data_IF_554366851609
#
_entry.id   IF_554366851609
#
_cell.length_a   1.000
_cell.length_b   1.000
_cell.length_c   1.000
_cell.angle_alpha   90.00
_cell.angle_beta   90.00
_cell.angle_gamma   90.00
#
_symmetry.space_group_name_H-M   'P 1'
#
loop_
_entity.id
_entity.type
_entity.pdbx_description
1 polymer ?
#
# COMPACT_ATOMS: atom_id res chain seq x y z
N UNK A 1 27.93 -7.75 -9.01
CA UNK A 1 27.28 -6.60 -9.18
C UNK A 1 25.57 -7.39 -9.39
N UNK A 2 24.54 -6.71 -7.79
CA UNK A 2 23.26 -7.02 -8.18
C UNK A 2 22.47 -5.85 -8.01
N UNK A 3 21.48 -5.70 -9.00
CA UNK A 3 20.27 -4.44 -8.89
C UNK A 3 19.66 -5.19 -7.80
N UNK A 4 19.08 -4.38 -6.91
CA UNK A 4 17.93 -4.78 -5.93
C UNK A 4 16.59 -3.83 -6.13
N UNK A 5 15.64 -5.07 -6.68
CA UNK A 5 14.17 -3.43 -6.44
C UNK A 5 13.80 -3.25 -5.07
N UNK A 6 13.61 -2.27 -4.79
CA UNK A 6 13.21 -2.04 -3.50
C UNK A 6 11.58 -0.90 -4.05
N UNK A 7 11.05 -0.24 -2.78
CA UNK A 7 10.09 0.74 -2.63
C UNK A 7 9.90 1.34 -1.60
N UNK A 8 9.78 2.80 -1.58
CA UNK A 8 10.04 3.23 0.09
C UNK A 8 8.45 3.22 0.61
N UNK A 9 8.40 3.16 1.40
CA UNK A 9 6.99 2.99 2.46
C UNK A 9 6.49 4.11 3.01
N UNK A 10 7.87 5.27 3.06
CA UNK A 10 7.39 6.40 3.96
C UNK A 10 8.55 6.79 4.98
N UNK A 11 9.32 5.32 5.33
CA UNK A 11 10.03 5.34 6.24
C UNK A 11 11.05 4.61 5.45
N UNK A 12 10.94 3.32 5.10
CA UNK A 12 12.36 2.18 4.94
C UNK A 12 12.06 2.04 3.43
N UNK A 13 12.86 1.67 2.91
CA UNK A 13 13.26 0.73 1.59
C UNK A 13 12.32 -0.39 2.03
N UNK A 14 11.97 -1.27 1.39
CA UNK A 14 10.70 -2.47 1.38
C UNK A 14 11.79 -3.38 0.39
N UNK A 15 12.54 -4.30 0.66
CA UNK A 15 13.29 -5.02 -0.68
C UNK A 15 12.61 -5.96 -1.32
N UNK A 16 12.24 -6.15 -2.07
CA UNK A 16 11.45 -7.48 -3.31
C UNK A 16 12.39 -8.38 -3.77
N UNK A 17 12.59 -9.11 -2.64
CA UNK A 17 13.34 -10.14 -2.73
C UNK A 17 14.50 -10.49 -1.71
N UNK A 18 15.23 -11.65 -1.09
CA UNK A 18 16.03 -11.77 -0.55
C UNK A 18 17.48 -11.75 -0.34
N UNK A 19 17.55 -10.53 -0.15
CA UNK A 19 19.34 -10.03 -0.18
C UNK A 19 19.35 -9.56 0.84
N UNK A 20 20.69 -10.08 0.69
CA UNK A 20 21.47 -9.72 2.30
C UNK A 20 23.14 -8.38 2.13
N UNK A 21 22.28 -7.44 2.83
CA UNK A 21 23.26 -6.34 2.86
C UNK A 21 24.31 -6.37 4.26
N UNK A 22 25.52 -6.16 3.99
CA UNK A 22 26.20 -6.28 4.63
C UNK A 22 26.33 -4.68 5.85
N UNK A 23 26.56 -4.68 6.70
CA UNK A 23 26.86 -3.09 7.72
C UNK A 23 27.92 -2.33 6.56
N UNK A 24 28.01 -0.84 6.76
CA UNK A 24 29.23 -0.36 5.76
C UNK A 24 29.21 -0.79 4.13
N UNK A 25 28.51 -1.30 3.75
CA UNK A 25 28.39 -1.63 2.46
C UNK A 25 28.23 -0.47 1.35
N UNK A 26 29.22 0.09 0.59
CA UNK A 26 28.47 1.39 -0.29
C UNK A 26 27.52 0.43 -1.22
N UNK A 27 26.47 1.43 -1.72
CA UNK A 27 25.74 1.03 -2.93
C UNK A 27 24.96 2.22 -3.67
N UNK A 28 24.58 2.20 -4.55
CA UNK A 28 24.30 2.48 -5.88
C UNK A 28 22.76 2.73 -5.89
N UNK A 29 22.38 4.35 -5.40
CA UNK A 29 20.39 4.24 -5.16
C UNK A 29 20.27 4.99 -6.83
N UNK A 30 18.96 4.06 -7.55
CA UNK A 30 18.58 4.83 -8.61
C UNK A 30 17.32 5.01 -8.36
N UNK A 31 16.74 5.85 -8.72
CA UNK A 31 15.13 6.13 -8.37
C UNK A 31 14.40 6.26 -9.72
N UNK A 32 13.40 5.38 -9.65
CA UNK A 32 12.96 5.19 -11.23
C UNK A 32 11.34 6.35 -10.83
N UNK A 33 10.83 6.77 -11.81
CA UNK A 33 9.65 7.83 -12.29
C UNK A 33 8.34 6.66 -12.05
N UNK A 34 8.40 5.65 -11.79
CA UNK A 34 7.44 4.65 -11.81
C UNK A 34 7.16 4.09 -10.17
N UNK A 35 5.55 4.12 -9.90
CA UNK A 35 5.15 4.11 -8.35
C UNK A 35 4.64 3.00 -8.69
N UNK A 36 5.17 1.85 -7.53
CA UNK A 36 4.32 0.68 -7.16
C UNK A 36 3.21 1.10 -6.23
N UNK A 37 1.78 0.17 -6.60
CA UNK A 37 0.78 0.26 -5.96
C UNK A 37 1.49 -0.70 -4.82
N UNK A 38 0.74 -0.10 -3.86
CA UNK A 38 1.07 -0.72 -2.31
C UNK A 38 0.05 -2.03 -2.10
N UNK A 39 0.82 -3.08 -2.23
CA UNK A 39 0.40 -4.44 -1.79
C UNK A 39 -0.36 -4.42 -0.85
N UNK A 40 -2.14 -3.73 -0.19
CA UNK A 40 -2.71 -3.84 0.88
C UNK A 40 -3.13 -5.11 0.81
N UNK A 41 -2.37 -5.91 2.19
CA UNK A 41 -2.31 -7.21 2.32
C UNK A 41 -4.30 -7.40 3.10
N UNK A 42 -4.95 -7.10 2.70
CA UNK A 42 -6.57 -7.33 3.01
C UNK A 42 -6.72 -8.22 3.38
N UNK A 43 -5.96 -9.48 3.83
CA UNK A 43 -6.72 -10.79 4.03
C UNK A 43 -6.88 -10.17 5.82
N UNK A 44 -6.00 -9.61 6.47
CA UNK A 44 -6.39 -8.95 8.27
C UNK A 44 -7.12 -8.77 8.44
N UNK A 45 -7.86 -7.92 7.61
CA UNK A 45 -9.42 -7.14 7.59
C UNK A 45 -10.97 -8.47 6.87
N UNK A 46 -10.18 -9.54 6.68
CA UNK A 46 -11.60 -10.17 5.69
C UNK A 46 -12.19 -10.97 6.81
N UNK A 47 -13.44 -11.04 7.29
CA UNK A 47 -13.90 -11.59 8.49
C UNK A 47 -14.53 -10.86 10.00
N UNK A 48 -13.45 -9.37 10.09
CA UNK A 48 -13.73 -8.79 11.16
C UNK A 48 -15.00 -7.78 11.29
N UNK A 49 -15.68 -7.94 10.35
CA UNK A 49 -16.83 -7.18 10.03
C UNK A 49 -17.98 -7.55 9.60
N UNK A 50 -19.00 -8.49 10.23
CA UNK A 50 -20.31 -8.30 10.02
C UNK A 50 -20.79 -7.98 8.76
N UNK A 51 -21.60 -8.96 8.23
CA UNK A 51 -22.34 -8.83 7.01
C UNK A 51 -23.28 -7.47 6.62
N UNK A 52 -23.98 -6.89 8.08
CA UNK A 52 -24.96 -5.82 8.48
C UNK A 52 -23.63 -4.78 8.45
N UNK A 53 -22.61 -5.14 9.02
CA UNK A 53 -22.19 -3.74 9.28
C UNK A 53 -21.33 -3.41 8.23
N UNK A 54 -20.44 -4.29 7.45
CA UNK A 54 -20.57 -4.12 6.28
C UNK A 54 -21.33 -3.53 4.88
N UNK A 55 -22.43 -3.57 4.86
CA UNK A 55 -23.22 -2.85 3.90
C UNK A 55 -24.07 -1.52 4.75
N UNK A 56 -23.54 -1.64 5.61
CA UNK A 56 -23.74 0.08 6.19
C UNK A 56 -22.86 1.02 5.86
N UNK A 57 -21.63 0.65 6.08
CA UNK A 57 -20.29 1.14 5.71
C UNK A 57 -20.37 1.53 4.07
N UNK A 58 -20.58 0.44 3.41
CA UNK A 58 -20.83 0.67 2.06
C UNK A 58 -21.59 2.10 1.48
N UNK A 59 -22.86 2.01 1.88
CA UNK A 59 -24.27 2.96 1.92
C UNK A 59 -23.54 4.68 2.22
N UNK A 60 -23.30 4.67 3.86
CA UNK A 60 -22.58 5.68 4.25
C UNK A 60 -21.38 6.33 3.61
N UNK A 61 -20.23 5.51 2.72
CA UNK A 61 -19.15 5.77 1.94
C UNK A 61 -19.98 6.37 0.82
N UNK A 62 -21.28 5.65 0.20
CA UNK A 62 -21.87 5.86 -1.24
C UNK A 62 -22.71 7.31 -0.89
N UNK A 63 -23.46 7.36 0.15
CA UNK A 63 -23.89 9.00 0.46
C UNK A 63 -22.64 9.75 0.36
N UNK A 64 -21.27 9.86 1.13
CA UNK A 64 -20.32 10.88 1.40
C UNK A 64 -20.21 11.18 -0.33
N UNK A 65 -20.10 10.23 -1.02
CA UNK A 65 -19.33 10.48 -2.78
C UNK A 65 -20.51 10.87 -3.22
N UNK A 66 -22.11 11.16 -3.34
CA UNK A 66 -23.05 11.82 -4.04
C UNK A 66 -22.86 13.44 -3.33
N UNK A 67 -22.27 13.67 -1.82
CA UNK A 67 -22.17 15.05 -1.50
C UNK A 67 -20.49 15.63 -2.59
N UNK A 68 -19.68 14.82 -2.49
CA UNK A 68 -18.84 15.47 -2.97
C UNK A 68 -18.60 15.11 -4.69
N UNK A 69 -19.66 14.73 -5.15
CA UNK A 69 -20.31 14.85 -6.77
C UNK A 69 -21.21 16.02 -6.81
N UNK A 70 -21.51 16.71 -5.70
CA UNK A 70 -22.75 17.71 -5.77
C UNK A 70 -24.14 17.18 -6.64
N UNK A 71 -24.10 16.14 -6.06
CA UNK A 71 -25.29 15.54 -6.24
C UNK A 71 -26.74 14.92 -4.87
N UNK A 72 -26.99 16.55 -4.20
CA UNK A 72 -27.76 16.53 -3.33
C UNK A 72 -29.16 16.18 -3.44
#
# INVERSE_FOLDING_TARGET
MVAVKAYYDGQNYIMEGNITVKTNQKVIITLLDEFETPKRNLKKYVGKVSKTDSDLIEQAVAEGRKVDSGEW
#
